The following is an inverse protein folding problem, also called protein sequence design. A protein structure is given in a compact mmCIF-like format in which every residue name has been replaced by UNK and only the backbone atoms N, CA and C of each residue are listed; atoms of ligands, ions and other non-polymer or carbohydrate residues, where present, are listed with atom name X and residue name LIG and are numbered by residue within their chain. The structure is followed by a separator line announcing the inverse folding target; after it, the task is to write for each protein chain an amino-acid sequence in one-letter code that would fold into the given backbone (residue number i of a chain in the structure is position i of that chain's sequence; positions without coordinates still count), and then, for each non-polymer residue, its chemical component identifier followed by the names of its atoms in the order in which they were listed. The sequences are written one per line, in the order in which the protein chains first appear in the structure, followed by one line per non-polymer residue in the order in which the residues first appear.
data_IF_722146121638
#
_entry.id   IF_722146121638
#
_cell.length_a   1.000
_cell.length_b   1.000
_cell.length_c   1.000
_cell.angle_alpha   90.00
_cell.angle_beta   90.00
_cell.angle_gamma   90.00
#
_symmetry.space_group_name_H-M   'P 1'
#
loop_
_entity.id
_entity.type
_entity.pdbx_description
1 polymer ?
#
# COMPACT_ATOMS: atom_id res chain seq x y z
N UNK A 1 -13.58 15.36 -7.73
CA UNK A 1 -13.31 14.82 -6.64
C UNK A 1 -14.26 13.73 -6.00
N UNK A 2 -13.71 12.31 -6.13
CA UNK A 2 -14.34 11.63 -4.79
C UNK A 2 -13.68 11.97 -3.40
N UNK A 3 -14.98 11.86 -2.96
CA UNK A 3 -14.47 11.97 -1.12
C UNK A 3 -15.32 10.57 -0.57
N UNK A 4 -14.85 10.03 0.37
CA UNK A 4 -15.04 9.20 1.17
C UNK A 4 -16.23 9.55 1.43
N UNK A 5 -17.46 8.77 2.04
CA UNK A 5 -18.34 8.87 3.15
C UNK A 5 -18.27 8.53 4.07
N UNK A 6 -17.96 7.21 3.98
CA UNK A 6 -17.88 6.41 4.98
C UNK A 6 -16.82 5.72 5.51
N UNK A 7 -16.13 4.97 6.07
CA UNK A 7 -15.21 4.43 6.97
C UNK A 7 -14.92 2.86 5.81
N UNK A 8 -16.69 2.37 5.60
CA UNK A 8 -16.91 0.92 4.94
C UNK A 8 -16.00 1.44 3.33
N UNK A 9 -16.42 2.66 2.83
CA UNK A 9 -16.01 3.13 1.70
C UNK A 9 -14.25 3.38 1.53
N UNK A 10 -13.65 3.88 2.65
CA UNK A 10 -11.99 3.62 2.39
C UNK A 10 -11.84 2.58 3.00
N UNK A 11 -12.04 1.90 3.66
CA UNK A 11 -11.40 -0.11 3.97
C UNK A 11 -11.67 -0.74 2.41
N UNK A 12 -12.91 -0.41 1.79
CA UNK A 12 -13.32 -1.19 0.36
C UNK A 12 -11.93 -0.56 -0.41
N UNK A 13 -11.77 0.58 -0.15
CA UNK A 13 -10.58 1.27 -1.31
C UNK A 13 -9.32 0.79 -0.63
N UNK A 14 -9.27 0.73 0.61
CA UNK A 14 -7.76 0.30 0.98
C UNK A 14 -7.67 -1.63 0.66
N UNK A 15 -8.72 -2.29 0.75
CA UNK A 15 -8.93 -3.95 0.55
C UNK A 15 -8.53 -4.02 -1.24
N UNK A 16 -9.10 -3.13 -1.87
CA UNK A 16 -8.85 -3.17 -3.56
C UNK A 16 -7.22 -2.34 -3.81
N UNK A 17 -6.61 -2.18 -3.22
CA UNK A 17 -5.36 -1.19 -3.01
C UNK A 17 -4.32 -2.27 -2.84
N UNK A 18 -4.60 -2.65 -1.81
CA UNK A 18 -3.73 -4.43 -0.98
C UNK A 18 -3.71 -4.85 -2.50
N UNK A 19 -4.80 -5.38 -2.74
CA UNK A 19 -4.72 -6.27 -3.62
C UNK A 19 -4.43 -6.01 -5.06
N UNK A 20 -4.59 -5.09 -5.84
CA UNK A 20 -3.91 -3.96 -7.07
C UNK A 20 -1.97 -4.19 -6.46
N UNK A 21 -1.58 -3.45 -5.12
CA UNK A 21 -0.16 -3.63 -4.62
C UNK A 21 0.16 -5.57 -4.85
N UNK A 22 -0.75 -6.19 -4.44
CA UNK A 22 0.00 -7.94 -4.47
C UNK A 22 -0.31 -8.35 -5.89
N UNK A 23 -0.84 -7.54 -6.45
CA UNK A 23 -0.82 -8.03 -8.03
C UNK A 23 0.36 -7.48 -9.11
N UNK A 24 0.39 -6.15 -8.83
CA UNK A 24 1.67 -5.37 -9.19
C UNK A 24 3.08 -6.16 -9.32
N UNK A 25 3.29 -6.66 -7.58
CA UNK A 25 4.41 -7.56 -7.03
C UNK A 25 4.69 -8.65 -7.98
N UNK A 26 3.71 -9.67 -7.99
CA UNK A 26 3.46 -10.57 -8.91
C UNK A 26 4.10 -10.46 -10.33
N UNK A 27 3.30 -8.92 -10.73
CA UNK A 27 3.97 -8.98 -12.14
C UNK A 27 5.40 -8.48 -12.38
N UNK A 28 5.72 -7.87 -11.51
CA UNK A 28 7.85 -7.67 -11.00
C UNK A 28 7.83 -8.57 -11.01
N UNK A 29 7.86 -9.31 -10.00
CA UNK A 29 8.88 -10.75 -10.55
C UNK A 29 8.44 -11.36 -11.05
N UNK A 30 7.53 -11.76 -11.86
CA UNK A 30 7.78 -12.33 -13.20
C UNK A 30 8.54 -11.41 -14.54
N UNK A 31 8.72 -10.61 -14.09
CA UNK A 31 9.78 -9.70 -15.30
C UNK A 31 11.35 -9.49 -15.08
N UNK A 32 11.38 -9.94 -13.65
CA UNK A 32 12.44 -9.70 -13.09
C UNK A 32 13.33 -10.85 -13.33
N UNK A 33 14.69 -10.36 -13.63
CA UNK A 33 15.51 -10.94 -14.45
C UNK A 33 16.68 -11.76 -13.04
N UNK A 34 16.62 -11.16 -11.98
CA UNK A 34 17.27 -11.77 -10.59
C UNK A 34 16.42 -12.62 -10.15
N UNK A 35 16.99 -13.64 -9.80
CA UNK A 35 16.45 -14.69 -8.87
C UNK A 35 15.75 -14.51 -7.18
N UNK A 36 16.74 -13.45 -6.99
CA UNK A 36 16.99 -12.76 -5.58
C UNK A 36 15.72 -12.18 -5.62
N UNK A 37 15.42 -10.64 -6.52
CA UNK A 37 14.50 -9.99 -6.71
C UNK A 37 13.22 -10.41 -7.10
N UNK A 38 13.24 -11.70 -7.95
CA UNK A 38 11.87 -12.24 -7.64
C UNK A 38 11.39 -12.50 -6.84
N UNK A 39 12.45 -13.31 -5.84
CA UNK A 39 11.75 -13.63 -3.94
C UNK A 39 11.52 -12.32 -3.46
N UNK A 40 11.83 -11.37 -3.75
CA UNK A 40 12.25 -10.13 -2.75
C UNK A 40 10.12 -9.94 -2.89
N UNK A 41 10.01 -9.60 -4.90
CA UNK A 41 8.62 -9.10 -4.95
C UNK A 41 7.38 -10.48 -4.95
N UNK A 42 8.05 -11.53 -4.99
CA UNK A 42 7.08 -12.83 -4.24
C UNK A 42 6.73 -12.48 -3.18
N UNK A 43 7.63 -12.14 -1.68
CA UNK A 43 7.16 -11.85 -0.53
C UNK A 43 6.62 -10.65 -0.33
N UNK A 44 6.61 -9.31 -0.94
CA UNK A 44 5.97 -8.43 -0.72
C UNK A 44 4.30 -8.57 -1.52
N UNK A 45 4.05 -9.17 -2.20
CA UNK A 45 2.63 -9.91 -2.33
C UNK A 45 2.29 -10.53 -1.47
N UNK A 46 2.86 -11.68 -0.67
CA UNK A 46 2.92 -12.27 0.49
C UNK A 46 1.84 -11.24 1.51
N UNK A 47 2.88 -10.56 1.73
CA UNK A 47 2.37 -9.47 2.70
C UNK A 47 1.59 -8.57 2.71
N UNK A 48 1.65 -8.02 1.71
CA UNK A 48 0.08 -7.11 0.76
C UNK A 48 -1.25 -7.88 1.55
N UNK A 49 -1.32 -9.22 0.31
CA UNK A 49 -2.41 -10.21 0.98
C UNK A 49 -2.39 -10.86 2.37
N UNK A 50 -1.67 -10.70 3.05
CA UNK A 50 -1.62 -10.44 4.76
C UNK A 50 -2.49 -8.72 4.76
N UNK A 51 -1.79 -7.72 4.67
CA UNK A 51 -2.74 -6.42 4.74
C UNK A 51 -3.84 -6.74 4.61
N UNK A 52 -4.49 -7.26 3.42
CA UNK A 52 -5.87 -7.37 2.87
C UNK A 52 -6.46 -7.93 4.15
N UNK A 53 -6.09 -9.26 3.78
CA UNK A 53 -7.25 -9.77 5.29
C UNK A 53 -6.67 -9.60 6.48
N UNK A 54 -6.55 -8.18 6.90
CA UNK A 54 -6.74 -7.40 8.11
C UNK A 54 -7.50 -6.28 8.37
N UNK A 55 -7.59 -6.12 6.84
CA UNK A 55 -8.33 -4.85 6.80
C UNK A 55 -9.78 -5.26 6.56
N UNK A 56 -9.89 -6.52 5.16
CA UNK A 56 -11.00 -7.18 5.48
C UNK A 56 -11.93 -7.64 7.13
N UNK A 57 -10.69 -8.39 7.87
CA UNK A 57 -11.44 -8.45 8.95
C UNK A 57 -12.02 -7.46 9.58
N UNK A 58 -11.36 -6.21 10.36
CA UNK A 58 -11.45 -5.06 10.41
C UNK A 58 -12.75 -4.58 9.77
N UNK A 59 -13.37 -4.53 8.28
CA UNK A 59 -14.62 -4.29 8.06
C UNK A 59 -15.29 -5.35 8.52
N UNK A 60 -15.45 -6.76 8.91
CA UNK A 60 -16.28 -7.44 8.64
C UNK A 60 -16.83 -7.74 10.70
N UNK A 61 -15.94 -7.03 11.01
CA UNK A 61 -15.78 -7.37 12.31
C UNK A 61 -16.47 -6.27 13.68
N UNK A 62 -17.28 -5.31 12.22
CA UNK A 62 -18.45 -4.40 12.59
C UNK A 62 -17.53 -3.36 13.93
N UNK A 63 -16.20 -3.04 14.26
CA UNK A 63 -15.51 -2.52 15.22
C UNK A 63 -15.43 -0.96 14.96
N UNK A 64 -15.37 -0.95 13.70
CA UNK A 64 -14.76 0.94 13.54
C UNK A 64 -16.26 1.40 13.53
N UNK A 65 -16.29 2.19 14.35
CA UNK A 65 -16.64 3.82 14.77
C UNK A 65 -16.01 4.49 14.44
N UNK A 66 -15.93 5.48 12.99
CA UNK A 66 -15.86 6.78 12.95
C UNK A 66 -16.50 7.38 12.53
N UNK A 67 -16.27 8.67 13.14
CA UNK A 67 -17.46 9.70 13.11
C UNK A 67 -17.18 10.17 11.62
N UNK A 68 -18.42 9.93 10.71
CA UNK A 68 -18.51 10.70 8.71
C UNK A 68 -17.80 12.09 9.35
N UNK A 69 -18.12 12.70 9.99
CA UNK A 69 -17.24 14.12 10.34
C UNK A 69 -16.03 14.34 9.80
N UNK A 70 -14.98 13.08 10.20
CA UNK A 70 -14.07 12.96 10.56
C UNK A 70 -13.57 12.62 8.60
N UNK A 71 -14.43 11.86 8.12
CA UNK A 71 -13.93 10.92 6.79
C UNK A 71 -14.04 11.80 5.83
N UNK A 72 -15.11 13.08 5.75
CA UNK A 72 -14.88 13.86 4.61
C UNK A 72 -14.17 14.31 4.01
N UNK A 73 -13.06 15.12 5.09
CA UNK A 73 -11.91 15.69 4.53
C UNK A 73 -10.69 14.66 3.97
N UNK A 74 -11.12 13.07 3.68
CA UNK A 74 -9.69 12.36 3.02
C UNK A 74 -10.22 12.71 1.60
N UNK A 75 -9.56 12.98 1.07
CA UNK A 75 -9.24 13.42 -0.72
C UNK A 75 -8.34 12.36 -1.39
N UNK A 76 -9.61 11.39 -1.84
CA UNK A 76 -8.84 10.43 -3.10
C UNK A 76 -7.68 10.50 -3.68
N UNK A 77 -7.40 11.21 -4.44
CA UNK A 77 -7.06 11.47 -5.49
C UNK A 77 -4.97 11.50 -4.05
N UNK A 78 -5.08 11.70 -3.25
CA UNK A 78 -3.83 11.64 -2.02
C UNK A 78 -3.07 10.39 -2.27
N UNK A 79 -3.87 9.93 -2.23
CA UNK A 79 -3.53 7.89 -2.72
C UNK A 79 -3.62 7.05 -3.59
N UNK A 80 -4.32 8.01 -4.49
CA UNK A 80 -3.99 6.97 -6.17
C UNK A 80 -2.70 7.26 -6.43
N UNK A 81 -2.00 6.20 -6.59
CA UNK A 81 -0.80 6.32 -7.38
C UNK A 81 -1.34 6.52 -9.14
N UNK A 82 -0.82 6.98 -9.88
CA UNK A 82 -0.81 7.05 -10.78
C UNK A 82 0.11 6.09 -11.58
N UNK A 83 -0.50 4.86 -11.58
CA UNK A 83 0.80 3.86 -12.39
C UNK A 83 0.68 3.59 -13.92
N UNK A 84 1.01 3.95 -14.88
CA UNK A 84 0.72 3.49 -15.96
C UNK A 84 1.69 2.31 -16.41
N UNK A 85 0.98 1.10 -15.06
CA UNK A 85 1.46 -0.32 -15.11
C UNK A 85 1.06 -1.22 -16.88
N UNK A 86 -0.11 -0.42 -17.66
CA UNK A 86 -0.14 -0.91 -18.93
C UNK A 86 1.13 -1.03 -19.82
N UNK A 87 2.28 -0.07 -19.31
CA UNK A 87 3.48 -0.77 -20.30
C UNK A 87 4.22 -1.87 -19.93
N UNK A 88 4.41 -2.46 -21.23
CA UNK A 88 4.88 -3.66 -20.60
C UNK A 88 6.80 -3.72 -21.16
N UNK A 89 7.31 -2.69 -20.66
CA UNK A 89 8.36 -1.92 -20.94
C UNK A 89 8.89 -1.36 -19.56
N UNK A 90 8.26 -1.81 -19.08
CA UNK A 90 8.47 -1.24 -17.46
C UNK A 90 9.97 -1.18 -16.94
N UNK A 91 11.15 -0.76 -16.57
CA UNK A 91 12.40 -0.87 -16.58
C UNK A 91 12.28 -1.21 -14.93
N UNK A 92 13.62 -1.91 -14.37
CA UNK A 92 13.27 -2.40 -13.12
C UNK A 92 13.99 -0.81 -12.28
N UNK A 93 13.79 -0.12 -12.58
CA UNK A 93 14.32 1.63 -11.80
C UNK A 93 12.52 1.86 -11.59
N UNK A 94 12.20 1.71 -12.85
CA UNK A 94 10.75 2.34 -12.83
C UNK A 94 10.14 1.38 -11.59
N UNK A 95 10.00 0.12 -11.73
CA UNK A 95 9.14 -0.48 -10.64
C UNK A 95 9.31 -0.23 -9.37
N UNK A 96 10.82 0.11 -9.29
CA UNK A 96 10.81 0.30 -7.58
C UNK A 96 10.79 1.52 -7.16
N UNK A 97 10.44 2.72 -8.13
CA UNK A 97 9.80 4.22 -8.46
C UNK A 97 8.53 3.79 -7.73
N UNK A 98 7.61 3.00 -9.14
CA UNK A 98 6.67 2.75 -8.75
C UNK A 98 6.36 2.27 -6.89
N UNK A 99 6.63 1.43 -6.59
CA UNK A 99 6.78 0.31 -5.81
C UNK A 99 6.54 0.97 -4.28
N UNK A 100 8.23 2.73 -4.14
CA UNK A 100 8.13 3.39 -3.66
C UNK A 100 7.09 4.34 -3.34
N UNK A 101 6.28 4.70 -4.32
CA UNK A 101 5.22 5.24 -4.47
C UNK A 101 3.91 5.04 -4.03
N UNK A 102 3.63 3.29 -4.16
CA UNK A 102 2.66 2.42 -3.45
C UNK A 102 2.60 2.85 -1.62
N UNK A 103 4.06 1.91 -1.67
CA UNK A 103 4.12 1.91 -0.34
C UNK A 103 3.74 3.72 0.48
N UNK A 104 3.99 4.49 0.02
CA UNK A 104 4.23 5.76 0.15
C UNK A 104 3.28 6.54 0.30
N UNK A 105 2.13 6.13 -0.33
CA UNK A 105 0.17 6.07 -0.67
C UNK A 105 -0.02 5.51 0.53
N UNK A 106 0.04 3.94 0.24
CA UNK A 106 -0.65 3.36 1.46
C UNK A 106 -0.27 3.89 2.70
N UNK A 107 0.94 4.25 3.46
CA UNK A 107 1.26 4.90 4.90
C UNK A 107 0.44 5.72 4.94
N UNK A 108 0.59 6.69 4.19
CA UNK A 108 -0.46 7.86 4.28
C UNK A 108 -1.91 7.71 4.76
N UNK A 109 -2.29 6.77 3.83
CA UNK A 109 -3.79 6.27 4.18
C UNK A 109 -3.91 5.53 5.47
N UNK A 110 -3.17 4.75 5.72
CA UNK A 110 -3.52 4.14 6.99
C UNK A 110 -3.15 5.43 8.20
N UNK A 111 -2.04 6.06 8.36
CA UNK A 111 -1.88 7.10 9.19
C UNK A 111 -2.97 7.69 9.32
N UNK A 112 -3.73 7.91 8.21
CA UNK A 112 -4.64 8.88 7.99
C UNK A 112 -5.88 8.73 8.70
N UNK A 113 -6.23 7.28 8.63
CA UNK A 113 -7.42 6.65 9.46
C UNK A 113 -6.81 6.46 10.57
N UNK A 114 -6.14 5.80 11.00
CA UNK A 114 -5.75 5.89 12.55
C UNK A 114 -5.83 7.09 13.24
N UNK A 115 -5.50 8.23 12.34
CA UNK A 115 -5.48 9.54 13.08
C UNK A 115 -7.18 10.06 13.37
N UNK A 116 -8.18 9.38 12.46
CA UNK A 116 -9.34 9.96 12.48
C UNK A 116 -10.21 8.37 13.22
N UNK A 117 -9.84 7.67 13.37
CA UNK A 117 -11.10 6.55 13.72
C UNK A 117 -11.14 6.53 15.33
N UNK A 118 -12.47 6.18 16.02
CA UNK A 118 -12.36 6.64 17.57
C UNK A 118 -11.99 5.41 18.36
N UNK A 119 -12.16 4.02 17.60
CA UNK A 119 -11.75 2.69 18.21
C UNK A 119 -10.19 2.64 18.23
N UNK A 120 -9.94 1.77 19.15
CA UNK A 120 -8.70 2.35 19.51
C UNK A 120 -8.04 0.42 18.97
N UNK A 121 -8.55 -0.79 18.67
CA UNK A 121 -8.07 -1.97 17.95
C UNK A 121 -8.11 -1.45 16.75
N UNK A 122 -9.22 -0.78 16.04
CA UNK A 122 -8.64 -0.19 14.36
C UNK A 122 -7.45 0.51 14.58
N UNK A 123 -7.33 1.35 15.27
CA UNK A 123 -6.61 2.31 15.40
C UNK A 123 -4.83 1.61 15.80
N UNK A 124 -5.01 0.82 16.53
CA UNK A 124 -3.67 0.03 16.96
C UNK A 124 -3.36 -0.46 15.27
N UNK A 125 -4.38 -1.53 14.64
CA UNK A 125 -4.23 -2.11 13.57
C UNK A 125 -3.63 -1.71 12.01
N UNK A 126 -4.06 -0.18 12.14
CA UNK A 126 -4.01 1.31 10.74
C UNK A 126 -2.41 1.77 11.27
N UNK A 127 -2.13 1.93 12.72
CA UNK A 127 -0.98 2.16 12.70
C UNK A 127 0.11 1.15 12.59
N UNK A 128 0.02 0.13 13.08
CA UNK A 128 0.49 -1.27 12.88
C UNK A 128 0.90 -1.38 11.06
N UNK A 129 -0.07 -1.48 9.57
CA UNK A 129 -0.43 -1.47 8.64
C UNK A 129 0.84 -0.13 8.30
N UNK A 130 0.62 0.82 8.83
CA UNK A 130 1.38 2.00 8.03
C UNK A 130 2.94 1.98 8.58
N UNK A 131 3.23 1.33 9.48
CA UNK A 131 4.64 1.27 10.14
C UNK A 131 5.24 -0.24 9.54
N UNK A 132 3.91 -0.69 8.67
CA UNK A 132 4.56 -2.10 7.49
C UNK A 132 4.92 -1.18 5.98
N UNK A 133 4.15 -0.72 5.71
CA UNK A 133 5.03 0.05 5.03
C UNK A 133 5.65 1.40 4.94
N UNK A 134 5.94 1.81 5.43
CA UNK A 134 7.25 2.82 5.97
C UNK A 134 8.02 1.69 5.91
N UNK A 135 8.57 0.77 6.59
CA UNK A 135 9.59 -0.53 6.31
C UNK A 135 9.71 -1.24 4.84
N UNK A 136 8.32 -1.25 3.90
CA UNK A 136 8.99 -1.46 2.41
C UNK A 136 9.40 -0.81 1.97
N UNK A 137 8.96 0.71 1.93
CA UNK A 137 9.52 1.90 1.50
C UNK A 137 10.70 1.71 1.50
N UNK A 138 11.17 1.71 2.49
CA UNK A 138 12.50 1.95 3.00
C UNK A 138 13.40 0.66 2.20
N UNK A 139 12.93 -0.53 2.36
CA UNK A 139 13.84 -1.77 1.50
C UNK A 139 13.80 -1.22 0.14
N UNK A 140 12.73 -0.97 -0.34
CA UNK A 140 12.94 -0.59 -2.08
C UNK A 140 13.93 0.57 -2.27
N UNK A 141 14.07 1.54 -1.48
CA UNK A 141 15.16 2.78 -1.17
C UNK A 141 16.41 2.03 -1.06
N UNK A 142 16.48 1.47 -0.20
CA UNK A 142 18.07 0.55 -0.06
C UNK A 142 18.00 -0.30 -1.56
N UNK A 143 17.35 -0.70 -2.26
CA UNK A 143 17.98 -1.61 -3.35
C UNK A 143 18.16 -0.97 -4.45
N UNK A 144 17.24 0.22 -4.62
CA UNK A 144 17.93 1.51 -5.26
C UNK A 144 18.44 2.03 -5.07
N UNK A 145 19.17 2.05 -4.18
CA UNK A 145 20.93 2.86 -3.74
C UNK A 145 21.76 1.94 -4.33
N UNK A 146 21.51 0.31 -3.70
CA UNK A 146 22.36 0.03 -4.14
C UNK A 146 22.49 -0.87 -5.51
N UNK A 147 21.32 -1.33 -5.87
CA UNK A 147 21.21 -1.53 -7.67
C UNK A 147 21.49 -0.45 -8.64
N UNK A 148 20.72 0.38 -8.53
CA UNK A 148 20.80 1.96 -9.60
C UNK A 148 21.60 2.62 -9.36
N UNK A 149 21.58 3.35 -8.20
CA UNK A 149 22.82 4.37 -7.94
C UNK A 149 23.94 4.17 -7.72
N UNK A 150 24.53 2.84 -7.24
CA UNK A 150 25.57 2.51 -7.50
C UNK A 150 26.54 1.72 -8.87
N UNK A 151 25.78 1.88 -10.15
CA UNK A 151 25.80 1.89 -11.35
C UNK A 151 26.34 2.83 -11.92
N UNK A 152 26.94 3.51 -11.64
CA UNK A 152 27.65 4.96 -11.86
C UNK A 152 28.58 5.19 -11.87
#
# INVERSE_FOLDING_TARGET
MQNFQSVDEILEFAIKDEQRAANLYIDLAKRSRSNEMRRTFLQFSQEELGHKKKLERIRTGGQIVVSDTKVQDLKIGDYLVEVSTSRDDLSYQEALIIAMKEEKAAFKLYSDLAARTDDAAAREVLLMLAQEEARHKLRFEIEYDDNILKEH
#
